data_IF_344271721064
#
_entry.id   IF_344271721064
#
_cell.length_a   1.000
_cell.length_b   1.000
_cell.length_c   1.000
_cell.angle_alpha   90.00
_cell.angle_beta   90.00
_cell.angle_gamma   90.00
#
_symmetry.space_group_name_H-M   'P 1'
#
loop_
_entity.id
_entity.type
_entity.pdbx_description
1 polymer ?
#
# COMPACT_ATOMS: atom_id res chain seq x y z
N UNK A 1 7.58 29.55 3.33
CA UNK A 1 8.40 28.53 3.55
C UNK A 1 8.10 27.13 3.65
N UNK A 2 8.25 25.78 2.49
CA UNK A 2 7.67 25.08 2.35
C UNK A 2 8.34 24.00 3.97
N UNK A 3 7.74 23.60 5.28
CA UNK A 3 8.28 23.27 6.19
C UNK A 3 8.69 21.63 5.84
N UNK A 4 7.96 21.16 4.54
CA UNK A 4 8.57 20.11 4.78
C UNK A 4 8.78 19.79 2.83
N UNK A 5 9.44 20.19 2.40
CA UNK A 5 10.04 20.48 1.20
C UNK A 5 11.79 19.76 1.08
N UNK A 6 12.10 19.70 2.28
CA UNK A 6 13.00 18.25 2.69
C UNK A 6 12.97 16.98 3.65
N UNK A 7 11.66 16.88 3.70
CA UNK A 7 11.77 15.67 3.93
C UNK A 7 11.85 14.20 3.35
N UNK A 8 12.65 13.22 3.82
CA UNK A 8 13.00 12.31 2.89
C UNK A 8 11.95 11.15 2.60
N UNK A 9 10.46 11.35 3.84
CA UNK A 9 10.00 10.45 3.53
C UNK A 9 8.38 10.79 3.12
N UNK A 10 8.07 12.13 2.79
CA UNK A 10 7.46 12.46 2.52
C UNK A 10 7.06 12.79 1.00
N UNK A 11 5.70 11.75 0.49
CA UNK A 11 5.76 11.81 -1.14
C UNK A 11 6.49 10.75 -1.94
N UNK A 12 7.10 9.62 -1.12
CA UNK A 12 7.79 8.56 -1.13
C UNK A 12 6.58 7.78 -1.66
N UNK A 13 6.79 6.95 -2.92
CA UNK A 13 5.93 6.08 -3.15
C UNK A 13 6.54 4.45 -3.96
N UNK A 14 6.18 3.81 -3.09
CA UNK A 14 6.56 2.21 -3.76
C UNK A 14 5.49 0.93 -3.93
N UNK A 15 6.19 0.34 -4.73
CA UNK A 15 5.16 -0.70 -4.98
C UNK A 15 5.38 -2.36 -5.00
N UNK A 16 4.75 -3.24 -4.78
CA UNK A 16 5.15 -4.67 -4.50
C UNK A 16 3.79 -5.35 -5.01
N UNK A 17 4.33 -6.84 -5.46
CA UNK A 17 3.13 -7.63 -5.69
C UNK A 17 4.00 -8.78 -5.13
N UNK A 18 2.99 -10.00 -4.03
CA UNK A 18 3.19 -10.92 -3.25
C UNK A 18 1.94 -11.72 -3.12
N UNK A 19 2.14 -13.43 -3.42
CA UNK A 19 1.33 -14.61 -3.58
C UNK A 19 0.85 -14.81 -4.96
N UNK A 20 0.08 -15.69 -5.01
CA UNK A 20 -0.26 -16.63 -6.08
C UNK A 20 -1.71 -16.28 -6.97
N UNK A 21 -1.90 -15.93 -7.95
CA UNK A 21 -3.24 -15.72 -8.54
C UNK A 21 -4.06 -17.05 -8.29
N UNK A 22 -5.21 -16.92 -7.77
CA UNK A 22 -5.99 -15.67 -8.01
C UNK A 22 -6.06 -15.14 -6.39
N UNK A 23 -5.34 -15.16 -5.16
CA UNK A 23 -5.23 -15.21 -3.73
C UNK A 23 -4.26 -13.95 -3.57
N UNK A 24 -3.18 -13.25 -4.81
CA UNK A 24 -2.58 -12.43 -4.56
C UNK A 24 -2.70 -11.37 -4.57
N UNK A 25 -1.83 -9.84 -4.39
CA UNK A 25 -2.15 -9.18 -3.73
C UNK A 25 -1.31 -7.53 -4.28
N UNK A 26 -1.38 -7.01 -5.24
CA UNK A 26 -0.87 -5.88 -5.88
C UNK A 26 -0.96 -4.30 -4.44
N UNK A 27 0.35 -3.81 -3.84
CA UNK A 27 0.36 -3.03 -3.60
C UNK A 27 1.20 -1.81 -3.81
N UNK A 28 0.14 -0.41 -3.90
CA UNK A 28 0.42 0.66 -4.19
C UNK A 28 0.41 1.38 -2.92
N UNK A 29 1.89 1.87 -2.28
CA UNK A 29 2.28 2.59 -0.70
C UNK A 29 2.69 4.43 -1.39
N UNK A 30 1.76 4.92 -0.66
CA UNK A 30 2.38 6.66 -0.59
C UNK A 30 2.95 6.94 0.53
N UNK A 31 3.73 7.36 1.09
CA UNK A 31 4.18 7.69 2.21
C UNK A 31 4.06 9.27 2.32
N UNK A 32 3.40 9.85 3.41
CA UNK A 32 3.67 11.30 3.40
C UNK A 32 3.75 11.57 4.93
N UNK A 33 3.96 13.08 5.41
CA UNK A 33 4.34 13.89 6.22
C UNK A 33 3.08 14.15 6.98
N UNK A 34 2.87 13.67 8.78
CA UNK A 34 1.70 14.82 8.90
C UNK A 34 2.12 16.42 8.93
N UNK A 35 0.57 16.55 8.68
CA UNK A 35 0.50 18.16 7.70
C UNK A 35 1.01 18.51 6.53
N UNK A 36 1.21 17.81 5.61
CA UNK A 36 2.11 17.79 4.56
C UNK A 36 0.56 18.10 3.58
N UNK A 37 1.30 18.72 1.96
CA UNK A 37 0.11 18.80 1.36
C UNK A 37 -0.53 17.29 0.94
N UNK A 38 0.33 16.18 0.61
CA UNK A 38 1.09 14.70 0.69
C UNK A 38 -0.44 14.24 1.75
N UNK A 39 -0.14 14.22 2.97
CA UNK A 39 -1.04 13.91 3.88
C UNK A 39 -2.30 14.44 3.65
N UNK A 40 -2.72 15.57 3.31
CA UNK A 40 -3.65 16.26 3.47
C UNK A 40 -4.87 15.65 1.97
N UNK A 41 -3.87 15.08 0.95
CA UNK A 41 -4.69 14.88 -0.04
C UNK A 41 -5.03 13.07 0.38
N UNK A 42 -4.02 12.55 0.70
CA UNK A 42 -3.94 11.28 1.40
C UNK A 42 -5.81 11.09 2.51
N UNK A 43 -5.71 12.00 2.81
CA UNK A 43 -6.47 12.35 3.92
C UNK A 43 -7.67 12.56 3.61
N UNK A 44 -7.92 13.38 2.58
CA UNK A 44 -8.79 13.61 1.31
C UNK A 44 -9.62 12.56 0.92
N UNK A 45 -8.70 11.18 0.51
CA UNK A 45 -9.37 10.20 -0.05
C UNK A 45 -10.70 9.88 0.45
N UNK A 46 -10.74 9.51 2.36
CA UNK A 46 -11.59 9.29 2.85
C UNK A 46 -12.88 10.10 2.97
N UNK A 47 -13.02 11.27 2.66
CA UNK A 47 -14.40 12.13 2.05
C UNK A 47 -14.27 12.40 0.70
N UNK A 48 -14.07 10.84 -0.59
CA UNK A 48 -14.35 10.99 -2.19
C UNK A 48 -14.37 9.85 -2.00
N UNK A 49 -15.60 8.88 -1.30
CA UNK A 49 -15.80 7.57 -1.95
C UNK A 49 -16.84 7.73 -2.97
N UNK A 50 -16.26 6.62 -3.80
CA UNK A 50 -16.50 6.03 -5.34
C UNK A 50 -17.65 5.15 -5.55
N UNK A 51 -18.56 4.77 -6.57
CA UNK A 51 -19.55 3.50 -6.38
C UNK A 51 -18.05 2.58 -6.52
N UNK A 52 -18.19 1.48 -5.23
CA UNK A 52 -17.23 0.33 -5.55
C UNK A 52 -15.92 0.70 -5.13
N UNK A 53 -15.61 1.78 -4.91
CA UNK A 53 -14.34 2.43 -4.42
C UNK A 53 -14.49 3.41 -3.01
N UNK A 54 -14.48 2.45 -1.94
CA UNK A 54 -14.72 2.53 -0.43
C UNK A 54 -13.13 2.83 0.03
N UNK A 55 -12.86 4.17 0.50
CA UNK A 55 -11.55 4.31 1.21
C UNK A 55 -11.96 3.96 2.49
N UNK A 56 -10.97 3.53 3.30
CA UNK A 56 -11.45 2.81 4.65
C UNK A 56 -9.77 3.13 5.60
N UNK A 57 -10.05 2.93 6.97
CA UNK A 57 -8.64 3.08 7.56
C UNK A 57 -8.49 1.41 8.02
N UNK A 58 -7.25 1.35 7.88
CA UNK A 58 -6.74 -0.09 8.28
C UNK A 58 -6.91 -0.81 9.58
N UNK A 59 -7.30 -1.45 10.32
CA UNK A 59 -7.54 -1.81 11.88
C UNK A 59 -6.91 -3.01 11.46
N UNK A 60 -6.59 -3.24 13.35
CA UNK A 60 -5.76 -5.06 13.76
C UNK A 60 -7.29 -5.33 14.52
N UNK A 61 -8.14 -4.65 15.19
CA UNK A 61 -9.35 -5.11 15.43
C UNK A 61 -10.71 -3.99 15.49
N UNK A 62 -11.51 -4.72 16.06
CA UNK A 62 -12.45 -3.22 16.06
C UNK A 62 -11.78 -1.86 17.49
N UNK A 63 -12.10 -0.88 17.14
CA UNK A 63 -11.32 0.39 17.60
C UNK A 63 -9.94 0.31 17.90
N UNK A 64 -9.23 -0.54 17.21
CA UNK A 64 -7.51 -0.67 17.24
C UNK A 64 -7.06 -0.10 15.66
N UNK A 65 -7.00 1.07 15.65
CA UNK A 65 -5.76 1.61 14.13
C UNK A 65 -4.58 0.99 14.29
N UNK A 66 -4.11 0.41 12.89
CA UNK A 66 -2.66 0.08 12.55
C UNK A 66 -2.11 1.73 13.19
N UNK A 67 -0.78 2.01 13.72
CA UNK A 67 0.35 2.62 13.47
C UNK A 67 1.47 2.50 12.51
N UNK A 68 1.77 3.31 11.80
CA UNK A 68 1.28 5.07 11.12
C UNK A 68 -0.50 4.48 10.87
N UNK A 69 -0.79 5.68 11.09
CA UNK A 69 -2.31 5.83 10.58
C UNK A 69 -2.08 5.19 8.95
N UNK A 70 -3.26 4.41 8.27
CA UNK A 70 -3.04 3.44 7.29
C UNK A 70 -4.50 4.06 6.60
N UNK A 71 -4.40 4.36 5.91
CA UNK A 71 -5.61 4.83 4.83
C UNK A 71 -5.51 4.11 3.59
N UNK A 72 -6.67 2.82 3.53
CA UNK A 72 -6.92 2.01 2.39
C UNK A 72 -7.58 2.30 0.98
N UNK A 73 -7.38 2.14 0.31
CA UNK A 73 -8.50 2.43 -1.05
C UNK A 73 -8.30 0.85 -2.08
N UNK A 74 -9.74 0.55 -2.16
CA UNK A 74 -9.80 -0.94 -3.40
C UNK A 74 -9.54 -0.32 -4.74
N UNK A 75 -8.48 -0.98 -5.30
CA UNK A 75 -8.46 -0.29 -6.95
C UNK A 75 -9.42 -1.11 -7.34
N UNK A 76 -10.10 -2.37 -7.31
CA UNK A 76 -10.86 -3.11 -7.85
C UNK A 76 -12.46 -2.64 -7.26
N UNK A 77 -13.22 -2.34 -7.57
CA UNK A 77 -14.62 -1.96 -7.38
C UNK A 77 -15.42 -3.05 -6.59
N UNK A 78 -16.10 -2.86 -5.56
CA UNK A 78 -16.26 -3.93 -4.87
C UNK A 78 -17.94 -4.24 -5.00
N UNK A 79 -18.64 -4.94 -4.86
CA UNK A 79 -19.68 -4.75 -5.26
C UNK A 79 -20.23 -6.76 -5.26
N UNK A 80 -19.55 -7.67 -5.20
CA UNK A 80 -19.46 -9.12 -4.90
C UNK A 80 -19.51 -9.59 -3.15
N UNK A 81 -20.48 -9.73 -2.31
CA UNK A 81 -20.20 -9.63 -1.05
C UNK A 81 -19.15 -10.94 -0.06
N UNK A 82 -18.72 -11.55 -1.15
CA UNK A 82 -17.27 -12.24 -0.71
C UNK A 82 -16.16 -11.49 -1.28
N UNK A 83 -16.32 -10.85 -2.11
CA UNK A 83 -14.65 -9.73 -2.12
C UNK A 83 -15.06 -8.88 -1.13
N UNK A 84 -15.73 -7.99 -0.75
CA UNK A 84 -16.16 -6.73 0.15
C UNK A 84 -15.56 -7.72 1.90
N UNK A 85 -16.18 -9.20 1.94
CA UNK A 85 -15.45 -9.17 3.01
C UNK A 85 -13.86 -10.00 2.89
N UNK A 86 -13.34 -10.12 1.95
CA UNK A 86 -11.97 -10.77 1.58
C UNK A 86 -11.02 -9.07 1.85
N UNK A 87 -11.67 -8.59 1.30
CA UNK A 87 -11.06 -6.67 1.40
C UNK A 87 -11.16 -6.21 2.89
N UNK A 88 -12.14 -6.11 3.36
CA UNK A 88 -12.09 -5.75 4.65
C UNK A 88 -11.80 -6.95 5.70
N UNK A 89 -11.81 -7.88 5.78
CA UNK A 89 -11.44 -8.79 6.88
C UNK A 89 -9.52 -9.12 6.22
N UNK A 90 -9.44 -10.00 5.56
CA UNK A 90 -8.06 -10.58 5.46
C UNK A 90 -7.76 -9.65 4.89
N UNK A 91 -7.00 -9.10 3.56
CA UNK A 91 -7.06 -8.03 3.08
C UNK A 91 -6.25 -6.87 4.02
N UNK A 92 -7.60 -6.21 4.72
CA UNK A 92 -7.45 -5.27 5.84
C UNK A 92 -6.29 -5.57 6.73
N UNK A 93 -6.63 -6.82 7.44
CA UNK A 93 -5.56 -7.34 8.41
C UNK A 93 -4.34 -7.64 8.20
N UNK A 94 -4.17 -8.15 6.77
CA UNK A 94 -2.80 -8.48 6.13
C UNK A 94 -1.89 -6.90 5.75
N UNK A 95 -2.66 -5.87 5.46
CA UNK A 95 -2.00 -4.50 5.47
C UNK A 95 -1.50 -4.03 6.35
N UNK A 96 -2.54 -3.94 7.74
CA UNK A 96 -2.41 -3.87 8.88
C UNK A 96 -1.12 -4.36 9.61
N UNK A 97 -0.79 -6.07 9.56
CA UNK A 97 -0.28 -6.47 10.19
C UNK A 97 1.59 -6.20 9.36
N UNK A 98 1.63 -5.87 7.75
CA UNK A 98 2.47 -5.37 7.17
C UNK A 98 3.10 -3.98 7.32
N UNK A 99 2.30 -3.33 7.98
CA UNK A 99 2.43 -2.00 8.26
C UNK A 99 3.17 -1.77 9.36
N UNK A 100 2.96 -2.85 10.19
CA UNK A 100 3.71 -3.38 11.70
C UNK A 100 4.41 -3.73 11.30
N UNK A 101 5.13 -4.68 10.65
CA UNK A 101 6.18 -5.44 10.14
C UNK A 101 7.22 -4.31 9.41
N UNK A 102 6.96 -3.64 8.78
CA UNK A 102 8.01 -2.62 8.32
C UNK A 102 8.14 -1.40 9.77
N UNK A 103 7.85 -1.47 10.56
CA UNK A 103 8.21 -0.75 12.02
C UNK A 103 8.71 -1.76 12.64
N UNK A 104 8.65 -3.51 13.42
CA UNK A 104 9.27 -3.99 13.51
C UNK A 104 10.89 -4.11 12.76
N UNK A 105 11.14 -3.82 11.84
CA UNK A 105 12.20 -4.58 10.39
C UNK A 105 13.11 -3.17 10.78
N UNK A 106 12.34 -1.40 11.63
CA UNK A 106 13.10 -0.56 11.30
C UNK A 106 12.81 0.16 9.84
N UNK A 107 12.20 -0.26 8.96
CA UNK A 107 12.01 0.81 7.98
C UNK A 107 11.52 1.86 7.96
N UNK A 108 10.23 2.05 9.58
CA UNK A 108 9.87 2.85 9.39
C UNK A 108 10.25 3.23 11.12
N UNK A 109 10.52 4.22 11.55
CA UNK A 109 10.81 4.68 13.18
C UNK A 109 9.44 4.45 13.94
N UNK A 110 9.38 3.85 14.91
CA UNK A 110 7.76 3.91 15.85
C UNK A 110 8.00 4.89 16.60
N UNK A 111 9.26 5.78 16.61
CA UNK A 111 9.02 7.44 17.17
C UNK A 111 8.50 8.34 16.12
N UNK A 112 7.89 7.93 14.76
CA UNK A 112 7.71 8.49 13.87
C UNK A 112 6.10 8.30 13.46
N UNK A 113 5.69 7.14 14.30
CA UNK A 113 4.44 6.50 13.87
C UNK A 113 3.36 7.12 14.25
N UNK A 114 3.08 8.59 14.80
CA UNK A 114 2.22 9.54 14.76
C UNK A 114 1.94 10.61 14.10
N UNK A 115 3.67 10.75 13.23
CA UNK A 115 3.86 11.92 12.41
C UNK A 115 4.00 11.39 11.01
N UNK A 116 3.37 10.01 11.01
CA UNK A 116 3.52 9.01 9.17
C UNK A 116 2.32 8.93 9.00
N UNK A 117 1.37 9.57 7.91
CA UNK A 117 0.63 8.96 7.53
C UNK A 117 0.35 8.50 5.79
N UNK A 118 0.02 6.64 6.02
CA UNK A 118 0.20 5.97 4.86
C UNK A 118 -1.21 6.12 4.13
N UNK A 119 -0.80 6.16 2.51
CA UNK A 119 -1.92 5.65 1.76
C UNK A 119 -1.36 4.32 1.22
N UNK A 120 -2.46 3.37 0.98
CA UNK A 120 -2.30 2.07 0.17
C UNK A 120 -3.34 1.90 -0.93
N UNK A 121 -2.83 1.77 -1.87
CA UNK A 121 -3.95 1.21 -2.64
C UNK A 121 -3.41 -0.09 -3.15
N UNK A 122 -4.82 -0.89 -2.80
CA UNK A 122 -4.49 -2.15 -3.17
C UNK A 122 -5.48 -2.99 -3.86
N UNK A 123 -4.98 -3.97 -5.05
CA UNK A 123 -5.61 -4.58 -5.46
C UNK A 123 -5.84 -6.22 -4.90
N UNK A 124 -6.89 -6.61 -5.22
CA UNK A 124 -7.37 -8.73 -4.73
C UNK A 124 -7.69 -9.12 -5.85
N UNK A 125 -7.43 -10.07 -6.40
CA UNK A 125 -8.16 -10.34 -7.24
C UNK A 125 -9.45 -11.06 -7.41
N UNK A 126 -10.42 -10.40 -8.04
CA UNK A 126 -12.32 -10.72 -7.88
C UNK A 126 -12.85 -11.93 -7.94
N UNK A 127 -11.65 -13.18 -8.52
CA UNK A 127 -11.53 -14.05 -8.08
C UNK A 127 -11.11 -15.36 -6.67
N UNK A 128 -10.67 -13.85 -6.05
CA UNK A 128 -9.74 -14.49 -5.07
C UNK A 128 -10.69 -15.41 -3.61
N UNK A 129 -10.57 -16.10 -3.16
CA UNK A 129 -11.20 -16.80 -2.43
C UNK A 129 -10.68 -17.78 -1.18
N UNK A 130 -9.36 -17.97 -0.87
CA UNK A 130 -8.47 -18.23 -0.04
C UNK A 130 -8.20 -17.10 1.10
N UNK A 131 -8.84 -17.02 2.09
CA UNK A 131 -9.00 -15.75 3.11
C UNK A 131 -7.21 -15.76 3.71
N UNK A 132 -6.83 -16.85 3.80
CA UNK A 132 -5.39 -17.05 4.53
C UNK A 132 -4.09 -16.98 3.91
N UNK A 133 -4.56 -17.05 2.47
CA UNK A 133 -3.64 -16.59 1.44
C UNK A 133 -3.77 -14.74 1.11
N UNK A 134 -4.38 -14.61 1.07
CA UNK A 134 -4.98 -13.16 0.85
C UNK A 134 -4.51 -12.58 1.68
N UNK A 135 -4.60 -12.37 3.41
CA UNK A 135 -3.97 -12.05 4.09
C UNK A 135 -2.22 -12.21 4.41
N UNK A 136 -1.80 -13.28 4.05
CA UNK A 136 -0.06 -13.42 3.90
C UNK A 136 0.26 -12.43 2.98
N UNK A 137 -0.27 -12.37 1.55
CA UNK A 137 -0.17 -11.71 0.56
C UNK A 137 0.01 -10.03 0.46
N UNK A 138 -1.36 -9.93 1.14
CA UNK A 138 -1.13 -8.50 1.54
C UNK A 138 -0.13 -7.87 2.86
N UNK A 139 -0.28 -8.93 3.46
CA UNK A 139 0.90 -8.68 4.66
C UNK A 139 2.80 -8.71 3.83
N UNK A 140 2.50 -9.47 2.98
CA UNK A 140 4.23 -9.32 2.46
C UNK A 140 4.28 -8.40 1.40
N UNK A 141 3.36 -7.92 0.74
CA UNK A 141 3.43 -6.95 -0.48
C UNK A 141 3.37 -5.55 0.15
N UNK A 142 2.61 -5.20 1.23
CA UNK A 142 2.42 -4.01 2.21
C UNK A 142 3.85 -3.14 2.87
N UNK A 143 4.51 -4.94 3.68
CA UNK A 143 5.87 -4.58 4.33
C UNK A 143 6.66 -4.44 3.22
N UNK A 144 6.46 -4.96 1.73
CA UNK A 144 7.48 -4.93 0.38
C UNK A 144 7.26 -3.22 -0.25
N UNK A 145 6.12 -2.86 -0.44
CA UNK A 145 6.02 -1.94 -0.67
C UNK A 145 6.65 -0.09 -0.11
N UNK A 146 6.55 -0.40 1.36
CA UNK A 146 6.76 0.02 2.29
C UNK A 146 8.39 0.50 2.45
N UNK A 147 9.06 -0.86 2.39
CA UNK A 147 10.32 -0.82 1.80
C UNK A 147 10.69 0.05 0.86
N UNK A 148 10.27 -0.94 -0.26
CA UNK A 148 10.33 0.23 -1.67
C UNK A 148 10.32 1.89 -1.89
N UNK A 149 8.98 2.42 -1.12
CA UNK A 149 9.09 3.77 -0.94
C UNK A 149 10.19 4.31 -0.39
N UNK A 150 10.70 3.78 0.89
CA UNK A 150 11.61 3.91 1.50
C UNK A 150 13.04 4.20 0.90
N UNK A 151 13.44 2.97 0.23
CA UNK A 151 14.94 2.96 -0.44
C UNK A 151 15.08 3.78 -1.30
N UNK A 152 15.81 3.68 -1.66
CA UNK A 152 16.91 4.55 -2.45
C UNK A 152 16.17 4.56 -3.77
N UNK A 153 15.66 5.47 -4.41
CA UNK A 153 15.56 5.62 -5.93
C UNK A 153 16.62 6.65 -6.40
N UNK A 154 17.94 6.53 -6.61
CA UNK A 154 19.18 7.49 -6.90
C UNK A 154 19.51 7.63 -8.48
N UNK A 155 19.67 8.36 -9.08
CA UNK A 155 20.10 8.30 -10.65
C UNK A 155 20.63 7.02 -11.01
N UNK A 156 21.23 6.14 -10.27
CA UNK A 156 22.19 5.01 -10.61
C UNK A 156 20.76 3.72 -10.54
N UNK A 157 20.17 3.95 -9.98
CA UNK A 157 18.52 2.91 -9.58
C UNK A 157 18.01 3.29 -11.00
N UNK A 158 17.52 4.74 -11.21
CA UNK A 158 17.24 5.30 -12.89
C UNK A 158 17.72 4.71 -13.83
N UNK A 159 19.20 4.78 -14.05
CA UNK A 159 20.31 4.42 -15.29
C UNK A 159 19.93 3.27 -15.49
N UNK A 160 19.61 2.53 -14.17
CA UNK A 160 19.82 1.05 -14.63
C UNK A 160 18.30 0.12 -15.27
N UNK A 161 17.04 1.29 -15.14
CA UNK A 161 15.63 0.86 -15.58
C UNK A 161 15.37 1.54 -16.63
N UNK A 162 16.46 2.27 -17.17
CA UNK A 162 16.60 2.89 -18.55
C UNK A 162 17.61 1.96 -19.32
N UNK A 163 18.70 1.53 -18.85
CA UNK A 163 19.05 0.48 -19.59
C UNK A 163 18.29 -0.99 -20.12
N UNK A 164 17.45 -1.66 -18.52
CA UNK A 164 16.67 -2.76 -18.88
C UNK A 164 15.54 -2.50 -19.34
N UNK A 165 15.18 -1.07 -19.80
CA UNK A 165 13.28 -0.88 -20.39
C UNK A 165 13.25 -2.07 -21.62
N UNK A 166 13.78 -2.62 -22.41
CA UNK A 166 13.64 -3.51 -23.65
C UNK A 166 13.09 -4.95 -23.32
N UNK A 167 13.30 -4.96 -21.81
CA UNK A 167 13.52 -6.30 -21.23
C UNK A 167 12.26 -6.41 -19.92
N UNK A 168 11.46 -4.89 -20.36
CA UNK A 168 10.25 -4.81 -19.50
C UNK A 168 9.53 -6.01 -19.81
N UNK A 169 8.85 -7.22 -18.92
CA UNK A 169 8.15 -7.90 -18.76
C UNK A 169 6.65 -7.18 -18.18
N UNK A 170 5.61 -7.65 -18.42
CA UNK A 170 4.21 -7.72 -17.72
C UNK A 170 3.48 -8.46 -18.10
N UNK A 171 3.06 -9.21 -16.90
CA UNK A 171 2.10 -10.89 -17.02
C UNK A 171 0.57 -10.46 -17.61
N UNK A 172 0.36 -9.01 -17.98
CA UNK A 172 -1.17 -8.66 -18.75
C UNK A 172 -0.79 -8.59 -19.81
N UNK A 173 0.27 -7.95 -20.51
CA UNK A 173 0.91 -7.75 -21.45
C UNK A 173 0.86 -8.85 -22.87
N UNK A 174 -0.26 -9.27 -23.38
CA UNK A 174 -0.32 -10.16 -24.61
C UNK A 174 0.26 -9.80 -25.98
N UNK A 175 1.18 -8.78 -26.18
CA UNK A 175 2.02 -8.39 -27.46
C UNK A 175 3.31 -9.57 -27.23
N UNK A 176 3.62 -9.68 -28.83
CA UNK A 176 5.48 -10.00 -29.21
C UNK A 176 6.39 -9.16 -28.99
#
# INVERSE_FOLDING_TARGET
VTLFANDPIDGRIGEAWSGEVPNGSHINAVLARRGSPTAAAAVGALASPRPGILPYLACLSAGTLVRPVTIVVNKVPLGDPRLERITWGASQLGIAQGVLDAVADGVLDPADADEIVILIAVWVDPSAHDETAVKRANREATRAAIADAVGSHDAGAIRALVAAREQAANGYYGGE
#
